data_IF_271620108288
#
_entry.id   IF_271620108288
#
_cell.length_a   1.000
_cell.length_b   1.000
_cell.length_c   1.000
_cell.angle_alpha   90.00
_cell.angle_beta   90.00
_cell.angle_gamma   90.00
#
_symmetry.space_group_name_H-M   'P 1'
#
loop_
_entity.id
_entity.type
_entity.pdbx_description
1 polymer ?
#
# COMPACT_ATOMS: atom_id res chain seq x y z
N UNK A 1 10.06 8.09 -20.03
CA UNK A 1 9.06 7.10 -21.20
C UNK A 1 8.10 8.09 -21.24
N UNK A 2 8.14 8.98 -22.03
CA UNK A 2 6.42 9.41 -22.32
C UNK A 2 5.96 8.49 -23.15
N UNK A 3 4.89 7.82 -22.87
CA UNK A 3 3.58 6.94 -23.52
C UNK A 3 3.04 8.22 -24.44
N UNK A 4 2.90 7.75 -25.88
CA UNK A 4 2.59 8.20 -27.20
C UNK A 4 1.00 8.21 -27.04
N UNK A 5 0.24 8.17 -26.16
CA UNK A 5 -1.20 7.90 -26.20
C UNK A 5 -2.09 9.31 -25.68
N UNK A 6 -2.93 9.46 -26.72
CA UNK A 6 -4.22 10.74 -25.96
C UNK A 6 -4.89 10.60 -24.77
N UNK A 7 -5.17 11.73 -24.12
CA UNK A 7 -5.75 11.73 -22.46
C UNK A 7 -7.18 10.78 -22.55
N UNK A 8 -8.05 10.55 -24.04
CA UNK A 8 -9.03 9.72 -24.19
C UNK A 8 -8.66 8.28 -24.27
N UNK A 9 -7.65 8.30 -24.89
CA UNK A 9 -7.35 6.27 -24.95
C UNK A 9 -7.21 5.85 -23.75
N UNK A 10 -6.13 7.20 -22.85
CA UNK A 10 -6.14 6.59 -21.32
C UNK A 10 -7.25 6.34 -20.52
N UNK A 11 -7.99 7.58 -20.66
CA UNK A 11 -9.14 7.16 -19.58
C UNK A 11 -10.21 5.98 -20.04
N UNK A 12 -9.95 5.47 -21.27
CA UNK A 12 -10.90 4.80 -22.03
C UNK A 12 -10.47 2.72 -21.43
N UNK A 13 -9.12 3.05 -21.24
CA UNK A 13 -8.08 1.97 -20.82
C UNK A 13 -8.60 1.75 -19.67
N UNK A 14 -8.09 2.91 -18.76
CA UNK A 14 -8.34 3.27 -16.64
C UNK A 14 -10.24 2.62 -17.06
N UNK A 15 -10.92 3.39 -18.04
CA UNK A 15 -12.38 2.27 -17.55
C UNK A 15 -12.34 1.25 -18.04
N UNK A 16 -11.72 0.91 -18.66
CA UNK A 16 -12.38 -0.75 -19.04
C UNK A 16 -11.53 -2.14 -18.81
N UNK A 17 -10.58 -1.41 -17.57
CA UNK A 17 -9.96 -2.33 -16.84
C UNK A 17 -10.20 -1.72 -15.32
N UNK A 18 -11.53 -1.17 -15.20
CA UNK A 18 -11.90 -0.78 -14.14
C UNK A 18 -10.69 0.01 -13.22
N UNK A 19 -10.34 0.46 -13.25
CA UNK A 19 -8.74 1.36 -12.76
C UNK A 19 -9.58 2.54 -12.21
N UNK A 20 -9.81 2.73 -11.30
CA UNK A 20 -10.29 4.28 -10.30
C UNK A 20 -9.29 4.63 -9.82
N UNK A 21 -9.19 6.47 -10.08
CA UNK A 21 -8.07 6.92 -9.41
C UNK A 21 -7.96 6.55 -7.94
N UNK A 22 -6.76 6.47 -7.13
CA UNK A 22 -6.63 6.32 -5.93
C UNK A 22 -6.89 7.13 -5.28
N UNK A 23 -7.66 8.01 -4.40
CA UNK A 23 -8.04 8.57 -3.82
C UNK A 23 -7.03 8.88 -1.85
N UNK A 24 -5.93 9.36 -2.08
CA UNK A 24 -5.28 9.45 -0.91
C UNK A 24 -5.59 10.70 0.24
N UNK A 25 -6.32 9.61 1.31
CA UNK A 25 -6.64 10.23 2.71
C UNK A 25 -5.86 10.55 3.34
N UNK A 26 -5.42 11.44 4.24
CA UNK A 26 -4.66 11.66 5.07
C UNK A 26 -4.94 11.06 6.88
N UNK A 27 -5.27 9.82 6.83
CA UNK A 27 -5.79 9.52 8.42
C UNK A 27 -4.98 9.37 9.52
N UNK A 28 -3.69 10.09 9.34
CA UNK A 28 -3.18 10.18 10.67
C UNK A 28 -2.32 11.50 10.89
N UNK A 29 -2.20 11.67 12.32
CA UNK A 29 -0.84 13.07 12.02
C UNK A 29 0.41 12.25 12.34
N UNK A 30 0.95 11.80 11.19
CA UNK A 30 1.88 10.91 10.62
C UNK A 30 3.28 12.35 10.86
N UNK A 31 4.19 12.33 11.83
CA UNK A 31 5.29 12.92 11.87
C UNK A 31 6.31 12.49 10.64
N UNK A 32 7.42 13.27 10.83
CA UNK A 32 8.52 12.56 9.74
C UNK A 32 9.41 11.59 9.89
N UNK A 33 9.64 11.74 11.17
CA UNK A 33 10.08 10.08 11.20
C UNK A 33 9.22 8.77 10.88
N UNK A 34 7.74 8.85 11.03
CA UNK A 34 6.72 7.60 11.25
C UNK A 34 7.11 7.24 9.62
N UNK A 35 7.49 7.84 8.74
CA UNK A 35 7.30 7.40 7.37
C UNK A 35 8.78 6.32 6.64
N UNK A 36 9.72 6.85 7.62
CA UNK A 36 10.45 6.02 7.26
C UNK A 36 10.23 4.43 8.38
N UNK A 37 10.10 4.78 9.55
CA UNK A 37 9.83 3.69 10.54
C UNK A 37 8.81 2.65 9.91
N UNK A 38 7.75 2.88 8.94
CA UNK A 38 6.67 2.23 8.49
C UNK A 38 6.85 1.27 7.26
N UNK A 39 8.15 2.44 6.38
CA UNK A 39 8.88 1.76 5.57
C UNK A 39 10.02 0.96 5.53
N UNK A 40 10.78 0.85 6.75
CA UNK A 40 11.90 -0.01 7.18
C UNK A 40 10.48 -1.49 8.00
N UNK A 41 9.44 -1.24 8.68
CA UNK A 41 8.73 -2.36 8.40
C UNK A 41 8.49 -3.13 7.78
N UNK A 42 7.64 -2.40 6.69
CA UNK A 42 7.17 -3.19 5.36
C UNK A 42 8.15 -4.09 5.03
N UNK A 43 9.97 -3.44 4.89
CA UNK A 43 10.49 -4.34 4.27
C UNK A 43 10.89 -5.20 4.64
N UNK A 44 10.93 -5.38 6.32
CA UNK A 44 11.88 -6.32 7.16
C UNK A 44 10.04 -7.52 7.10
N UNK A 45 9.26 -6.91 7.16
CA UNK A 45 7.73 -8.17 7.14
C UNK A 45 7.86 -9.14 5.73
N UNK A 46 7.68 -8.34 4.80
CA UNK A 46 8.90 -8.46 3.22
C UNK A 46 9.95 -9.80 3.39
N UNK A 47 10.57 -9.01 4.11
CA UNK A 47 11.96 -10.06 4.00
C UNK A 47 11.51 -11.42 4.73
N UNK A 48 10.64 -11.25 6.16
CA UNK A 48 10.14 -12.59 6.54
C UNK A 48 9.51 -13.36 6.02
N UNK A 49 8.50 -12.53 4.96
CA UNK A 49 7.38 -13.81 4.28
C UNK A 49 8.56 -14.49 3.08
N UNK A 50 9.19 -13.31 2.58
CA UNK A 50 10.35 -14.22 1.72
C UNK A 50 11.28 -15.48 1.93
N UNK A 51 11.34 -15.89 3.31
CA UNK A 51 11.94 -16.48 4.26
C UNK A 51 11.09 -17.87 4.88
N UNK A 52 9.71 -17.33 4.98
CA UNK A 52 8.79 -18.31 5.60
C UNK A 52 7.38 -17.75 4.87
N UNK A 53 6.99 -18.46 3.58
CA UNK A 53 5.46 -17.87 3.09
C UNK A 53 4.23 -17.63 4.51
N UNK A 54 4.55 -19.07 5.31
CA UNK A 54 3.35 -18.72 6.60
C UNK A 54 4.03 -17.67 7.75
N UNK A 55 5.07 -16.79 7.69
CA UNK A 55 5.37 -16.03 8.79
C UNK A 55 3.99 -15.26 9.42
N UNK A 56 3.66 -14.46 7.72
CA UNK A 56 2.70 -13.34 8.49
C UNK A 56 1.23 -14.00 8.39
N UNK A 57 0.86 -15.12 7.89
CA UNK A 57 -0.27 -16.55 8.88
C UNK A 57 -0.61 -16.75 10.25
N UNK A 58 1.01 -16.55 10.82
CA UNK A 58 1.18 -16.83 11.79
C UNK A 58 1.13 -15.94 13.13
N UNK A 59 1.12 -14.41 12.36
CA UNK A 59 1.10 -13.28 13.84
C UNK A 59 -0.26 -13.42 14.04
N UNK A 60 -0.26 -13.25 15.39
CA UNK A 60 -1.35 -13.10 16.35
C UNK A 60 -1.45 -11.20 16.34
N UNK A 61 -1.99 -10.49 15.78
CA UNK A 61 -1.79 -9.04 16.01
C UNK A 61 -3.74 -9.46 17.14
N UNK A 62 -2.75 -8.15 17.59
CA UNK A 62 -3.61 -7.69 19.22
C UNK A 62 -3.83 -6.43 19.38
N UNK A 63 -4.89 -5.61 20.07
CA UNK A 63 -5.22 -4.28 19.97
C UNK A 63 -5.98 -4.45 21.42
N UNK A 64 -6.18 -3.16 21.54
CA UNK A 64 -6.92 -2.36 22.85
C UNK A 64 -7.61 -1.49 22.48
N UNK A 65 -9.38 -2.21 22.22
CA UNK A 65 -10.28 -0.60 22.50
C UNK A 65 -11.50 -1.03 23.39
N UNK A 66 -12.15 0.59 23.28
CA UNK A 66 -12.32 0.71 24.51
C UNK A 66 -13.95 0.48 23.77
N UNK A 67 -15.32 -0.27 24.76
CA UNK A 67 -16.62 -0.41 24.41
C UNK A 67 -17.20 0.02 24.65
#
# INVERSE_FOLDING_TARGET
RMVNVSITSTHRILNYNQMHAFHFSRVHNLMPPDYESRIDFCRWLLQQHEQDAHFIQNILFTDESIF
#
